data_IF_007360528653
#
_entry.id   IF_007360528653
#
_cell.length_a   1.000
_cell.length_b   1.000
_cell.length_c   1.000
_cell.angle_alpha   90.00
_cell.angle_beta   90.00
_cell.angle_gamma   90.00
#
_symmetry.space_group_name_H-M   'P 1'
#
loop_
_entity.id
_entity.type
_entity.pdbx_description
1 polymer ?
#
# COMPACT_ATOMS: atom_id res chain seq x y z
N UNK A 1 -4.29 17.26 -10.18
CA UNK A 1 -5.16 16.09 -8.64
C UNK A 1 -4.77 14.93 -9.53
N UNK A 2 -3.92 13.56 -8.48
CA UNK A 2 -4.13 12.96 -8.49
C UNK A 2 -5.31 11.78 -8.60
N UNK A 3 -5.59 11.18 -9.74
CA UNK A 3 -6.61 10.37 -10.04
C UNK A 3 -6.88 9.46 -9.50
N UNK A 4 -6.78 9.53 -8.18
CA UNK A 4 -6.03 7.88 -7.56
C UNK A 4 -7.64 7.02 -7.32
N UNK A 5 -7.67 5.70 -7.38
CA UNK A 5 -8.67 4.62 -7.36
C UNK A 5 -8.88 5.66 -5.21
N UNK A 6 -10.34 5.46 -5.37
CA UNK A 6 -11.08 5.11 -3.80
C UNK A 6 -10.34 4.11 -3.13
N UNK A 7 -10.29 4.13 -1.41
CA UNK A 7 -9.59 3.06 -0.69
C UNK A 7 -11.07 2.45 -0.70
N UNK A 8 -11.49 1.53 -1.15
CA UNK A 8 -12.32 0.55 -0.40
C UNK A 8 -12.12 -1.00 -0.60
N UNK A 9 -12.86 -1.96 -0.37
CA UNK A 9 -12.76 -3.31 -0.51
C UNK A 9 -12.26 -3.93 -2.22
N UNK A 10 -13.82 -3.38 -3.10
CA UNK A 10 -13.46 -3.71 -4.00
C UNK A 10 -11.62 -3.09 -4.66
N UNK A 11 -11.23 -1.59 -4.49
CA UNK A 11 -9.68 -1.29 -4.94
C UNK A 11 -8.27 -2.14 -4.14
N UNK A 12 -9.00 -2.82 -3.23
CA UNK A 12 -7.94 -3.56 -2.72
C UNK A 12 -8.06 -4.88 -3.35
N UNK A 13 -9.18 -5.63 -3.79
CA UNK A 13 -8.85 -6.63 -4.43
C UNK A 13 -8.90 -6.85 -6.08
N UNK A 14 -8.74 -4.97 -6.43
CA UNK A 14 -8.07 -4.84 -7.68
C UNK A 14 -6.62 -5.15 -7.82
N UNK A 15 -6.32 -4.28 -6.89
CA UNK A 15 -4.66 -4.75 -6.41
C UNK A 15 -4.03 -6.16 -6.24
N UNK A 16 -5.03 -6.71 -5.77
CA UNK A 16 -4.38 -8.32 -5.99
C UNK A 16 -4.71 -9.43 -6.76
N UNK A 17 -5.65 -9.05 -7.65
CA UNK A 17 -5.64 -9.21 -9.09
C UNK A 17 -5.44 -8.90 -10.01
N UNK A 18 -4.86 -8.06 -9.63
CA UNK A 18 -3.72 -7.56 -11.19
C UNK A 18 -4.49 -6.50 -11.57
N UNK A 19 -5.52 -6.10 -11.72
CA UNK A 19 -6.53 -5.08 -11.99
C UNK A 19 -5.83 -4.06 -12.55
N UNK A 20 -5.48 -3.44 -11.46
CA UNK A 20 -4.66 -1.96 -11.22
C UNK A 20 -3.02 -2.25 -11.96
N UNK A 21 -2.27 -0.84 -12.45
CA UNK A 21 -1.27 -0.89 -12.51
C UNK A 21 -0.01 -0.82 -11.47
N UNK A 22 1.00 -1.42 -11.32
CA UNK A 22 2.30 -1.20 -9.96
C UNK A 22 2.22 0.29 -9.72
N UNK A 23 2.64 1.08 -10.56
CA UNK A 23 2.30 2.35 -10.63
C UNK A 23 1.45 3.00 -9.77
N UNK A 24 -0.08 2.76 -9.78
CA UNK A 24 -1.43 3.33 -9.47
C UNK A 24 -1.67 2.63 -8.20
N UNK A 25 -0.71 1.37 -7.49
CA UNK A 25 -0.28 0.30 -6.47
C UNK A 25 0.37 1.54 -6.10
N UNK A 26 1.67 2.06 -6.10
CA UNK A 26 2.59 2.67 -5.73
C UNK A 26 1.85 4.08 -4.84
N UNK A 27 1.85 5.04 -6.28
CA UNK A 27 0.70 6.12 -5.69
C UNK A 27 -0.10 6.45 -4.85
N UNK A 28 -0.96 4.99 -5.09
CA UNK A 28 -1.83 4.63 -3.53
C UNK A 28 -1.41 4.75 -2.50
N UNK A 29 0.12 3.58 -2.08
CA UNK A 29 0.55 3.92 -0.60
C UNK A 29 1.24 5.01 -0.66
N UNK A 30 2.10 5.66 -1.19
CA UNK A 30 2.48 6.58 -1.52
C UNK A 30 1.72 8.25 -0.45
N UNK A 31 0.26 8.33 -1.24
CA UNK A 31 -0.85 9.27 -0.80
C UNK A 31 -1.44 8.30 0.38
N UNK A 32 -1.17 7.38 1.13
CA UNK A 32 -1.89 7.03 2.59
C UNK A 32 -0.35 6.97 3.67
N UNK A 33 0.98 7.00 2.88
CA UNK A 33 2.20 7.37 3.72
C UNK A 33 2.31 8.37 4.45
N UNK A 34 1.46 9.46 3.46
CA UNK A 34 1.88 11.23 3.37
C UNK A 34 2.23 11.52 2.08
N UNK A 35 3.09 11.15 1.71
CA UNK A 35 3.93 11.49 0.36
C UNK A 35 3.24 12.34 -0.08
N UNK A 36 3.31 13.47 -1.22
CA UNK A 36 2.31 14.23 -1.98
C UNK A 36 3.44 15.04 -3.02
N UNK A 37 3.10 14.75 -4.45
CA UNK A 37 4.11 15.27 -5.40
C UNK A 37 3.24 16.35 -6.09
N UNK A 38 4.55 17.33 -5.41
CA UNK A 38 3.78 18.93 -6.81
C UNK A 38 4.57 18.96 -7.47
N UNK A 39 3.79 18.94 -8.74
CA UNK A 39 4.35 19.19 -10.26
C UNK A 39 4.76 20.17 -10.48
N UNK A 40 4.08 21.44 -9.89
CA UNK A 40 4.91 22.87 -9.65
C UNK A 40 5.95 23.15 -9.31
N UNK A 41 6.69 22.69 -8.74
CA UNK A 41 8.27 22.63 -7.97
C UNK A 41 8.86 20.84 -8.19
N UNK A 42 8.41 19.83 -9.07
CA UNK A 42 8.73 19.07 -9.24
C UNK A 42 9.65 17.74 -7.92
N UNK A 43 9.06 18.07 -6.90
CA UNK A 43 9.60 17.53 -5.09
C UNK A 43 8.02 16.96 -4.60
N UNK A 44 8.82 16.57 -3.97
CA UNK A 44 7.55 15.60 -2.80
C UNK A 44 7.38 15.87 -1.40
N UNK A 45 6.56 17.01 -1.49
CA UNK A 45 5.56 17.20 -0.30
C UNK A 45 5.71 15.64 1.12
N UNK A 46 6.50 15.98 1.73
CA UNK A 46 6.43 15.08 2.81
C UNK A 46 5.95 15.62 4.24
N UNK A 47 5.42 17.01 4.38
CA UNK A 47 4.90 17.00 5.83
C UNK A 47 3.79 16.59 6.35
N UNK A 48 3.48 15.36 5.83
CA UNK A 48 2.29 14.61 6.36
C UNK A 48 3.23 13.04 6.52
N UNK A 49 4.04 12.83 6.27
CA UNK A 49 4.86 11.38 6.33
C UNK A 49 5.42 11.80 7.81
N UNK A 50 5.42 10.22 8.54
CA UNK A 50 6.25 9.99 9.72
C UNK A 50 7.38 10.25 9.84
N UNK A 51 8.46 10.61 10.50
CA UNK A 51 9.88 10.99 10.65
C UNK A 51 10.61 9.29 10.28
N UNK A 52 9.66 8.54 11.04
CA UNK A 52 10.75 7.00 11.39
C UNK A 52 10.81 6.56 9.42
N UNK A 53 9.53 7.10 8.58
CA UNK A 53 9.65 6.61 7.13
C UNK A 53 10.50 7.62 6.72
N UNK A 54 10.83 9.23 7.08
CA UNK A 54 11.14 10.19 6.47
C UNK A 54 12.81 9.74 6.48
N UNK A 55 13.54 9.79 7.81
CA UNK A 55 14.45 9.10 7.76
C UNK A 55 14.81 8.24 7.18
N UNK A 56 14.40 7.05 6.62
CA UNK A 56 15.07 6.07 5.48
C UNK A 56 14.68 6.37 4.09
N UNK A 57 13.23 6.95 3.79
CA UNK A 57 12.68 7.79 2.44
C UNK A 57 12.28 9.08 3.17
N UNK A 58 13.53 9.53 2.66
CA UNK A 58 13.20 11.16 2.37
C UNK A 58 11.92 11.47 0.95
N UNK A 59 12.08 10.37 0.25
CA UNK A 59 11.45 9.69 -1.36
C UNK A 59 10.90 8.84 -0.91
N UNK A 60 9.41 8.73 -1.54
CA UNK A 60 9.14 7.20 -1.71
C UNK A 60 9.20 5.96 -2.38
N UNK A 61 9.57 5.04 -1.86
CA UNK A 61 10.27 3.66 -2.58
C UNK A 61 9.50 3.35 -3.69
N UNK A 62 9.37 2.37 -4.51
CA UNK A 62 8.94 1.63 -5.31
C UNK A 62 8.79 -0.04 -4.43
N UNK A 63 7.04 0.61 -3.75
CA UNK A 63 6.96 -1.34 -3.08
C UNK A 63 6.50 -2.17 -3.81
N UNK A 64 6.54 -2.67 -4.83
CA UNK A 64 6.32 -3.41 -6.09
C UNK A 64 8.01 -4.26 -6.44
N UNK A 65 8.53 -3.20 -6.81
CA UNK A 65 9.76 -3.82 -7.38
C UNK A 65 11.09 -3.58 -5.91
N UNK A 66 10.88 -2.77 -5.32
CA UNK A 66 11.96 -2.93 -4.05
C UNK A 66 11.75 -3.26 -2.75
N UNK A 67 12.38 -4.93 -2.43
CA UNK A 67 12.09 -5.56 -1.49
C UNK A 67 12.49 -5.02 0.02
N UNK A 68 13.62 -3.87 0.26
CA UNK A 68 13.51 -3.15 1.20
C UNK A 68 12.52 -2.72 1.36
N UNK A 69 11.99 -1.48 0.78
CA UNK A 69 10.81 -1.05 1.16
C UNK A 69 9.33 -1.58 1.44
N UNK A 70 9.23 -2.91 1.02
CA UNK A 70 8.53 -3.72 1.19
C UNK A 70 8.25 -3.91 2.23
N UNK A 71 9.72 -4.23 2.93
CA UNK A 71 10.05 -5.14 4.58
C UNK A 71 9.51 -4.06 5.19
N UNK A 72 9.82 -3.08 5.12
CA UNK A 72 9.26 -1.81 5.84
C UNK A 72 8.08 -1.38 5.56
N UNK A 73 6.71 -1.83 4.69
CA UNK A 73 5.70 -1.70 4.66
C UNK A 73 4.89 -2.73 5.80
N UNK A 74 5.69 -4.08 5.22
CA UNK A 74 5.60 -4.98 6.05
C UNK A 74 5.17 -4.86 7.93
N UNK A 75 6.52 -4.57 8.06
CA UNK A 75 6.57 -4.04 10.00
C UNK A 75 6.24 -3.05 10.07
N UNK A 76 5.40 -2.02 9.15
CA UNK A 76 4.72 -0.90 10.03
C UNK A 76 3.05 -1.62 10.14
N UNK A 77 2.76 -2.38 9.64
CA UNK A 77 0.82 -2.85 10.11
C UNK A 77 1.19 -3.91 11.49
N UNK A 78 0.49 -3.55 11.84
CA UNK A 78 0.10 -3.35 13.79
C UNK A 78 -0.33 -4.99 13.81
N UNK A 79 0.34 -6.04 14.65
CA UNK A 79 0.11 -7.60 14.64
C UNK A 79 -1.19 -7.76 14.41
N UNK A 80 -2.14 -7.25 14.74
CA UNK A 80 -3.67 -7.42 15.16
C UNK A 80 -4.11 -7.33 13.66
N UNK A 81 -3.65 -6.89 12.51
CA UNK A 81 -3.83 -6.36 11.06
C UNK A 81 -2.83 -6.96 10.59
N UNK A 82 -2.43 -7.94 10.64
CA UNK A 82 -1.30 -8.63 9.49
C UNK A 82 -2.33 -10.07 8.83
N UNK A 83 -3.61 -10.37 9.34
CA UNK A 83 -4.63 -11.14 8.56
C UNK A 83 -5.68 -10.25 8.61
N UNK A 84 -6.14 -9.28 8.05
CA UNK A 84 -7.26 -8.74 7.71
C UNK A 84 -7.33 -8.78 5.89
N UNK A 85 -6.59 -8.89 5.42
CA UNK A 85 -7.07 -9.48 3.68
C UNK A 85 -7.74 -11.13 4.31
N UNK A 86 -7.34 -11.91 5.05
CA UNK A 86 -8.04 -12.81 4.88
C UNK A 86 -9.67 -12.68 6.04
N UNK A 87 -9.65 -11.91 7.26
CA UNK A 87 -10.16 -11.83 7.77
C UNK A 87 -11.66 -10.91 7.01
N UNK A 88 -11.24 -9.87 6.86
CA UNK A 88 -12.05 -9.27 6.40
C UNK A 88 -12.69 -9.32 4.43
N UNK A 89 -11.88 -9.66 4.01
CA UNK A 89 -12.14 -10.23 2.16
C UNK A 89 -12.09 -12.17 2.16
N UNK A 90 -12.00 -12.25 3.10
CA UNK A 90 -11.33 -13.83 2.93
C UNK A 90 -10.74 -14.41 2.01
N UNK A 91 -9.74 -13.76 1.78
CA UNK A 91 -8.41 -14.30 0.86
C UNK A 91 -7.50 -15.13 1.27
N UNK A 92 -8.00 -16.12 1.03
CA UNK A 92 -6.91 -17.73 1.15
C UNK A 92 -5.51 -17.63 0.68
N UNK A 93 -5.10 -16.51 -0.25
CA UNK A 93 -3.71 -16.81 -0.39
C UNK A 93 -3.95 -17.07 -1.79
N UNK A 94 -3.04 -16.64 -2.82
CA UNK A 94 -2.68 -17.11 -4.32
C UNK A 94 -2.63 -18.70 -4.48
N UNK A 95 -3.20 -19.11 -5.59
CA UNK A 95 -3.16 -20.58 -6.19
C UNK A 95 -1.59 -20.57 -5.96
N UNK A 96 -1.06 -22.24 -6.00
CA UNK A 96 0.01 -22.99 -6.00
C UNK A 96 0.21 -22.75 -7.23
N UNK A 97 1.40 -22.27 -7.61
CA UNK A 97 1.92 -21.72 -8.77
C UNK A 97 1.68 -20.51 -9.61
N UNK A 98 0.95 -19.79 -9.56
CA UNK A 98 0.22 -18.33 -9.71
C UNK A 98 1.08 -16.89 -9.13
N UNK A 99 1.83 -17.34 -8.12
CA UNK A 99 2.80 -16.24 -7.21
C UNK A 99 3.82 -16.29 -7.65
N UNK A 100 4.54 -15.00 -8.34
CA UNK A 100 5.92 -14.46 -7.69
C UNK A 100 6.31 -13.69 -6.46
N UNK A 101 7.15 -12.99 -6.72
CA UNK A 101 7.69 -11.74 -5.56
C UNK A 101 6.97 -10.56 -6.23
N UNK A 102 6.68 -10.32 -7.40
CA UNK A 102 5.65 -9.12 -7.48
C UNK A 102 4.10 -9.36 -6.68
N UNK A 103 3.32 -10.35 -7.02
CA UNK A 103 2.43 -10.72 -6.42
C UNK A 103 2.28 -10.71 -4.60
N UNK A 104 3.15 -11.25 -4.16
CA UNK A 104 3.74 -11.62 -2.61
C UNK A 104 3.39 -9.73 -2.00
N UNK A 105 4.09 -8.96 -3.10
CA UNK A 105 4.61 -7.69 -2.79
C UNK A 105 3.13 -6.16 -2.80
N UNK A 106 2.25 -7.05 -4.02
CA UNK A 106 0.93 -6.35 -4.02
C UNK A 106 0.32 -6.57 -2.69
N UNK A 107 0.02 -7.91 -2.66
CA UNK A 107 -0.30 -8.45 -1.27
C UNK A 107 -0.16 -7.86 -0.16
N UNK A 108 1.28 -7.44 0.02
CA UNK A 108 1.43 -6.70 0.99
C UNK A 108 0.83 -5.12 1.30
N UNK A 109 0.97 -4.79 0.11
CA UNK A 109 0.65 -2.78 -0.25
C UNK A 109 -1.48 -3.27 0.07
N UNK A 110 -1.37 -4.10 -0.57
CA UNK A 110 -3.39 -4.05 -0.02
C UNK A 110 -3.26 -4.47 1.53
N UNK A 111 -2.93 -5.25 2.19
CA UNK A 111 -2.80 -5.60 3.30
C UNK A 111 -2.20 -3.83 4.38
N UNK A 112 -1.51 -3.62 4.04
CA UNK A 112 -1.48 -2.35 4.19
C UNK A 112 -1.96 -1.50 4.41
N UNK A 113 -2.88 -0.97 2.89
CA UNK A 113 -4.04 -0.13 2.62
C UNK A 113 -5.19 -0.71 3.54
N UNK A 114 -5.47 -1.67 3.34
CA UNK A 114 -6.43 -2.23 4.35
C UNK A 114 -6.64 -2.23 5.96
N UNK A 115 -5.06 -2.30 6.50
CA UNK A 115 -4.84 -1.76 7.88
C UNK A 115 -4.69 -0.13 8.07
N UNK A 116 -4.39 0.68 7.09
CA UNK A 116 -5.14 2.17 7.00
C UNK A 116 -6.00 2.62 7.26
N UNK A 117 -7.12 2.04 6.76
CA UNK A 117 -8.62 1.82 6.63
C UNK A 117 -8.77 1.59 7.97
N UNK A 118 -8.63 0.61 8.80
CA UNK A 118 -9.09 0.31 10.06
C UNK A 118 -8.67 1.17 10.98
N UNK A 119 -7.60 1.08 10.72
CA UNK A 119 -6.57 2.89 11.77
C UNK A 119 -7.48 3.78 12.01
N UNK A 120 -7.58 4.25 10.62
CA UNK A 120 -8.19 5.99 10.30
C UNK A 120 -9.55 6.37 10.36
N UNK A 121 -10.25 5.06 10.02
CA UNK A 121 -11.43 5.53 9.08
C UNK A 121 -12.71 4.76 10.29
N UNK A 122 -11.93 3.54 11.20
CA UNK A 122 -12.40 2.38 11.75
C UNK A 122 -14.13 1.32 11.65
N UNK A 123 -13.77 1.75 10.07
CA UNK A 123 -14.39 0.88 9.10
C UNK A 123 -13.83 0.17 7.90
N UNK A 124 -13.98 -1.16 7.33
CA UNK A 124 -14.21 -1.33 6.08
C UNK A 124 -15.29 -1.44 5.11
N UNK A 125 -15.14 -0.57 4.44
CA UNK A 125 -16.95 -0.66 3.93
C UNK A 125 -16.14 -1.45 2.14
#
# INVERSE_FOLDING_TARGET
>A
MSNLPLLNKDTIWAIINETIDDQTVNDMVWHYLGYRYDPTTETWDTSLVAPDWLAEYPQPGNFIESRPATVKLTRSIPKENKQLLKQELGFKGYKLGEFGPRQTRRATAANWLLSYMMITIGKIE
#
